data_IF_311992001055
#
_entry.id   IF_311992001055
#
_cell.length_a   1.000
_cell.length_b   1.000
_cell.length_c   1.000
_cell.angle_alpha   90.00
_cell.angle_beta   90.00
_cell.angle_gamma   90.00
#
_symmetry.space_group_name_H-M   'P 1'
#
loop_
_entity.id
_entity.type
_entity.pdbx_description
1 polymer ?
#
# COMPACT_ATOMS: atom_id res chain seq x y z
N UNK A 1 -10.15 -15.56 16.55
CA UNK A 1 -9.28 -14.75 16.92
C UNK A 1 -8.28 -14.31 16.89
N UNK A 2 -8.67 -12.96 16.22
CA UNK A 2 -7.93 -12.14 15.17
C UNK A 2 -6.21 -11.63 15.49
N UNK A 3 -5.96 -12.21 14.59
CA UNK A 3 -4.15 -12.27 15.18
C UNK A 3 -3.95 -10.81 14.29
N UNK A 4 -4.34 -9.42 15.13
CA UNK A 4 -3.33 -8.26 14.23
C UNK A 4 -2.28 -8.45 14.37
N UNK A 5 -1.27 -8.23 13.64
CA UNK A 5 -0.06 -7.72 13.72
C UNK A 5 0.08 -6.67 14.14
N UNK A 6 -0.20 -5.81 15.41
CA UNK A 6 -0.72 -4.53 15.63
C UNK A 6 0.72 -4.16 16.98
N UNK A 7 1.81 -4.03 15.98
CA UNK A 7 2.90 -3.18 16.74
C UNK A 7 2.56 -1.46 16.66
N UNK A 8 1.94 -1.37 17.81
CA UNK A 8 1.57 0.04 17.69
C UNK A 8 0.64 1.29 17.18
N UNK A 9 0.08 0.58 16.83
CA UNK A 9 -1.19 1.63 15.61
C UNK A 9 -1.94 2.33 16.64
N UNK A 10 -1.90 2.32 18.13
CA UNK A 10 -3.11 3.24 18.63
C UNK A 10 -3.76 4.80 18.40
N UNK A 11 -2.69 5.69 18.15
CA UNK A 11 -3.38 6.92 17.80
C UNK A 11 -3.09 6.84 16.15
N UNK A 12 -3.69 5.69 15.54
CA UNK A 12 -3.72 6.00 14.05
C UNK A 12 -5.22 5.17 13.71
N UNK A 13 -5.33 4.25 14.62
CA UNK A 13 -6.52 3.72 14.31
C UNK A 13 -7.94 3.94 13.42
N UNK A 14 -8.04 5.21 14.87
CA UNK A 14 -9.42 6.17 14.16
C UNK A 14 -9.10 6.19 12.53
N UNK A 15 -8.01 7.03 12.35
CA UNK A 15 -7.33 7.07 10.97
C UNK A 15 -7.61 6.45 9.85
N UNK A 16 -7.11 5.33 10.23
CA UNK A 16 -7.28 3.99 9.63
C UNK A 16 -9.10 3.25 9.00
N UNK A 17 -9.66 3.80 10.61
CA UNK A 17 -10.79 3.34 10.41
C UNK A 17 -11.39 4.33 9.65
N UNK A 18 -11.40 5.49 9.40
CA UNK A 18 -12.01 6.27 8.60
C UNK A 18 -12.09 5.62 6.97
N UNK A 19 -10.90 4.41 6.27
CA UNK A 19 -11.15 4.67 5.51
C UNK A 19 -11.97 3.08 5.08
N UNK A 20 -12.30 2.21 5.90
CA UNK A 20 -13.25 1.13 5.95
C UNK A 20 -14.35 2.08 6.24
N UNK A 21 -14.80 3.14 6.75
CA UNK A 21 -16.11 3.49 6.92
C UNK A 21 -16.61 4.10 5.73
N UNK A 22 -15.67 4.37 4.44
CA UNK A 22 -15.70 4.85 3.16
C UNK A 22 -15.80 3.71 2.09
N UNK A 23 -15.36 3.13 2.66
CA UNK A 23 -15.28 1.64 2.06
C UNK A 23 -15.71 2.02 0.24
N UNK A 24 -17.01 1.72 0.18
CA UNK A 24 -17.84 1.44 -0.86
C UNK A 24 -17.25 2.79 -2.12
N UNK A 25 -17.45 4.44 -1.36
CA UNK A 25 -17.02 4.81 -2.24
C UNK A 25 -15.49 5.11 -2.98
N UNK A 26 -14.30 4.65 -1.93
CA UNK A 26 -13.12 4.54 -2.15
C UNK A 26 -12.96 2.88 -3.13
N UNK A 27 -13.63 1.91 -2.81
CA UNK A 27 -13.61 0.92 -4.16
C UNK A 27 -14.27 1.44 -5.50
N UNK A 28 -15.78 2.51 -5.39
CA UNK A 28 -15.78 2.74 -6.73
C UNK A 28 -15.15 3.60 -7.61
N UNK A 29 -14.20 4.64 -6.82
CA UNK A 29 -12.80 5.42 -7.30
C UNK A 29 -11.72 4.53 -8.00
N UNK A 30 -11.47 3.09 -7.20
CA UNK A 30 -10.39 2.54 -7.73
C UNK A 30 -10.92 1.44 -8.59
N UNK A 31 -12.10 1.24 -8.83
CA UNK A 31 -12.73 0.40 -10.01
C UNK A 31 -12.82 1.07 -11.35
N UNK A 32 -13.17 2.24 -11.18
CA UNK A 32 -13.15 3.53 -12.20
C UNK A 32 -11.93 3.83 -12.63
N UNK A 33 -10.96 3.66 -12.22
CA UNK A 33 -9.06 4.30 -12.54
C UNK A 33 -8.83 2.48 -12.80
N UNK A 34 -9.18 1.75 -12.53
CA UNK A 34 -8.85 0.30 -12.52
C UNK A 34 -9.46 0.05 -14.20
N UNK A 35 -10.21 0.69 -14.72
CA UNK A 35 -10.91 0.24 -16.15
C UNK A 35 -9.82 0.90 -16.71
N UNK A 36 -9.08 2.00 -16.87
CA UNK A 36 -8.00 2.53 -17.97
C UNK A 36 -6.57 2.58 -17.41
N UNK A 37 -6.18 1.19 -17.92
CA UNK A 37 -5.09 0.47 -17.21
C UNK A 37 -3.73 1.28 -18.22
N UNK A 38 -3.92 2.44 -19.42
CA UNK A 38 -2.82 2.64 -19.90
C UNK A 38 -2.17 4.07 -19.14
N UNK A 39 -2.68 4.65 -18.06
CA UNK A 39 -2.16 5.10 -16.91
C UNK A 39 -1.31 4.31 -15.75
N UNK A 40 -1.33 2.54 -15.50
CA UNK A 40 -0.83 1.71 -14.73
C UNK A 40 0.68 2.05 -15.34
N UNK A 41 1.94 1.90 -13.96
CA UNK A 41 2.59 1.40 -13.72
C UNK A 41 3.16 0.16 -13.61
N UNK A 42 3.59 -0.75 -14.24
CA UNK A 42 4.19 -2.02 -13.77
C UNK A 42 4.89 -1.71 -12.71
N UNK A 43 4.55 -2.26 -11.76
CA UNK A 43 5.41 -1.87 -10.30
C UNK A 43 5.71 -3.02 -9.71
N UNK A 44 7.26 -2.90 -9.58
CA UNK A 44 8.11 -4.60 -9.03
C UNK A 44 7.94 -5.60 -9.57
N UNK A 45 8.56 -5.46 -10.92
CA UNK A 45 8.05 -6.94 -11.67
C UNK A 45 9.25 -8.03 -11.76
N UNK A 46 10.41 -7.27 -11.09
CA UNK A 46 11.28 -7.58 -10.55
C UNK A 46 11.01 -8.79 -9.47
N UNK A 47 10.18 -8.12 -8.55
CA UNK A 47 9.39 -9.18 -7.56
C UNK A 47 8.04 -9.91 -7.63
N UNK A 48 8.29 -10.32 -8.94
CA UNK A 48 6.98 -10.87 -9.42
C UNK A 48 7.57 -12.40 -9.82
N UNK A 49 7.20 -13.26 -9.40
CA UNK A 49 7.72 -15.01 -10.22
C UNK A 49 6.71 -15.22 -11.09
N UNK A 50 5.57 -15.02 -11.10
CA UNK A 50 4.35 -15.10 -12.11
C UNK A 50 2.99 -14.21 -12.20
N UNK A 51 2.25 -13.60 -13.26
CA UNK A 51 1.54 -12.73 -13.35
C UNK A 51 1.86 -11.65 -13.66
N UNK A 52 1.25 -10.14 -13.22
CA UNK A 52 1.46 -9.07 -13.25
C UNK A 52 0.81 -8.54 -12.37
N UNK A 53 1.62 -7.09 -11.75
CA UNK A 53 1.89 -6.22 -10.41
C UNK A 53 1.36 -4.79 -10.86
N UNK A 54 0.56 -3.82 -11.41
CA UNK A 54 0.31 -2.99 -11.48
C UNK A 54 0.30 -1.73 -10.50
N UNK A 55 0.58 -0.83 -10.56
CA UNK A 55 0.39 0.16 -9.23
C UNK A 55 0.14 1.63 -9.97
N UNK A 56 -0.80 2.77 -9.13
CA UNK A 56 -0.74 4.04 -9.30
C UNK A 56 -0.78 4.57 -8.02
N UNK A 57 0.23 5.60 -8.42
CA UNK A 57 0.15 6.12 -7.04
C UNK A 57 -0.43 7.70 -6.89
N UNK A 58 -0.49 7.29 -5.77
CA UNK A 58 -1.80 9.01 -4.66
C UNK A 58 -0.82 10.07 -4.11
N UNK A 59 0.13 8.80 -3.38
CA UNK A 59 0.77 9.85 -2.65
C UNK A 59 2.17 9.57 -2.11
N UNK A 60 3.20 10.06 -3.12
CA UNK A 60 4.59 9.25 -3.24
C UNK A 60 5.78 10.27 -2.55
N UNK A 61 5.88 9.73 -1.28
CA UNK A 61 7.18 10.69 -0.82
C UNK A 61 7.13 11.87 -0.43
N UNK A 62 5.63 12.07 0.65
CA UNK A 62 4.95 13.12 1.03
C UNK A 62 4.38 14.24 -0.15
N UNK A 63 4.64 13.79 -1.40
CA UNK A 63 3.72 14.61 -2.83
C UNK A 63 2.65 14.03 -3.36
N UNK A 64 1.42 14.85 -3.35
CA UNK A 64 0.74 14.08 -3.86
C UNK A 64 0.56 14.28 -5.17
N UNK A 65 -0.13 12.96 -5.92
CA UNK A 65 -0.20 12.74 -7.45
C UNK A 65 -1.67 13.49 -7.69
N UNK A 66 -1.47 14.50 -8.37
CA UNK A 66 -2.68 16.03 -8.21
C UNK A 66 -3.42 15.20 -9.59
N UNK A 67 -3.01 14.27 -10.38
CA UNK A 67 -4.12 13.55 -11.54
C UNK A 67 -4.72 12.55 -11.31
N UNK A 68 -4.26 11.74 -10.45
CA UNK A 68 -4.69 10.32 -9.88
C UNK A 68 -5.79 10.67 -8.78
N UNK A 69 -5.33 11.63 -8.15
CA UNK A 69 -6.29 12.05 -6.91
C UNK A 69 -7.41 12.69 -7.19
N UNK A 70 -7.66 13.27 -8.36
CA UNK A 70 -8.83 13.73 -9.32
C UNK A 70 -9.48 12.51 -9.65
N UNK A 71 -9.31 11.54 -10.15
CA UNK A 71 -10.05 10.01 -10.18
C UNK A 71 -10.15 10.17 -9.10
N UNK A 72 -9.63 9.94 -7.63
CA UNK A 72 -9.45 9.30 -6.85
C UNK A 72 -9.77 10.07 -5.71
N UNK A 73 -11.15 11.31 -5.15
CA UNK A 73 -10.87 12.42 -4.73
C UNK A 73 -11.15 12.28 -3.29
N UNK A 74 -12.04 11.02 -3.22
CA UNK A 74 -12.09 10.25 -1.52
C UNK A 74 -11.17 10.08 -1.10
N UNK A 75 -10.48 8.68 -1.60
CA UNK A 75 -9.17 8.34 -1.28
C UNK A 75 -8.23 9.39 -0.42
N UNK A 76 -8.20 9.97 -1.63
CA UNK A 76 -6.77 11.12 -1.39
C UNK A 76 -7.11 12.38 -0.56
N UNK A 77 -8.45 12.41 -0.38
CA UNK A 77 -8.80 13.54 1.01
C UNK A 77 -8.56 13.20 2.15
N UNK A 78 -9.25 11.45 2.57
CA UNK A 78 -8.91 11.16 3.81
C UNK A 78 -7.06 10.94 3.88
N UNK A 79 -6.44 10.45 2.50
CA UNK A 79 -5.27 9.85 2.80
C UNK A 79 -4.30 11.62 3.26
N UNK A 80 -5.10 12.71 2.97
CA UNK A 80 -4.76 14.42 3.29
C UNK A 80 -4.52 14.53 4.46
N UNK A 81 -5.87 14.05 5.45
CA UNK A 81 -6.03 13.98 7.01
C UNK A 81 -4.88 12.95 7.87
N UNK A 82 -4.39 12.18 6.54
CA UNK A 82 -3.86 10.78 7.79
C UNK A 82 -2.39 11.03 7.49
N UNK A 83 -2.02 12.41 8.04
CA UNK A 83 -0.46 13.16 8.31
C UNK A 83 0.65 12.08 7.88
N UNK A 84 0.30 11.47 9.08
CA UNK A 84 1.32 10.50 9.20
C UNK A 84 1.67 9.59 7.83
N UNK A 85 1.18 9.43 6.93
CA UNK A 85 1.27 8.89 5.71
C UNK A 85 1.38 10.23 4.28
N UNK A 86 0.53 11.02 4.60
CA UNK A 86 0.70 12.24 3.44
C UNK A 86 1.84 13.30 3.06
N UNK A 87 2.57 13.45 4.48
CA UNK A 87 3.84 14.10 4.90
C UNK A 87 5.31 13.79 4.59
N UNK A 88 4.75 12.40 4.85
CA UNK A 88 6.07 11.25 5.08
C UNK A 88 7.00 11.07 3.93
N UNK A 89 7.88 11.34 4.06
CA UNK A 89 9.20 11.56 3.33
C UNK A 89 9.81 10.16 2.72
N UNK A 90 9.03 9.13 3.18
CA UNK A 90 9.86 7.58 2.98
C UNK A 90 8.28 6.77 2.59
N UNK A 91 7.48 6.91 2.62
CA UNK A 91 5.81 6.11 2.13
C UNK A 91 5.55 6.63 1.00
N UNK A 92 4.65 5.71 0.88
CA UNK A 92 3.65 5.59 -0.76
C UNK A 92 2.64 5.29 -0.32
N UNK A 93 1.59 5.80 -1.00
CA UNK A 93 0.32 5.33 -0.95
C UNK A 93 -0.36 5.37 -2.10
N UNK A 94 -0.69 3.88 -2.27
CA UNK A 94 -0.94 3.79 -4.52
C UNK A 94 -2.26 2.89 -4.25
N UNK A 95 -3.25 2.56 -5.33
CA UNK A 95 -4.06 1.92 -5.88
C UNK A 95 -2.73 0.66 -6.33
N UNK A 96 -3.35 -0.40 -6.22
CA UNK A 96 -2.96 -1.39 -6.78
C UNK A 96 -3.50 -2.41 -7.42
N UNK A 97 -3.42 -2.86 -8.49
CA UNK A 97 -3.64 -4.10 -9.31
C UNK A 97 -3.05 -5.93 -9.52
N UNK A 98 -3.80 -6.63 -8.95
CA UNK A 98 -2.82 -7.82 -8.91
C UNK A 98 -3.33 -8.78 -9.85
N UNK A 99 -2.87 -8.77 -10.87
CA UNK A 99 -3.70 -9.89 -11.66
C UNK A 99 -3.68 -11.38 -11.29
N UNK A 100 -5.15 -11.90 -12.15
CA UNK A 100 -5.10 -13.57 -11.88
C UNK A 100 -3.65 -14.39 -11.66
N UNK A 101 -3.49 -15.30 -11.00
CA UNK A 101 -2.23 -16.31 -10.81
C UNK A 101 -0.70 -15.61 -10.31
N UNK A 102 -1.01 -14.39 -10.36
CA UNK A 102 0.28 -13.42 -9.30
C UNK A 102 0.61 -13.70 -8.02
N UNK A 103 2.37 -14.54 -8.39
CA UNK A 103 2.80 -14.58 -7.36
C UNK A 103 4.31 -13.65 -7.09
N UNK A 104 4.05 -13.47 -5.90
CA UNK A 104 4.99 -12.40 -5.82
C UNK A 104 6.60 -13.24 -4.77
N UNK A 105 7.34 -13.03 -5.33
CA UNK A 105 8.82 -13.57 -4.54
C UNK A 105 8.79 -12.75 -2.85
N UNK A 106 9.31 -13.72 -2.05
CA UNK A 106 9.55 -13.09 -0.33
C UNK A 106 10.52 -12.16 -0.51
N UNK A 107 10.62 -11.28 -0.07
CA UNK A 107 11.09 -10.32 -0.19
C UNK A 107 10.70 -9.13 1.27
N UNK A 108 11.85 -8.33 1.65
CA UNK A 108 11.97 -7.28 2.72
C UNK A 108 11.49 -5.78 2.24
N UNK A 109 10.47 -5.12 2.67
CA UNK A 109 10.53 -3.40 2.39
C UNK A 109 11.72 -3.06 2.80
N UNK A 110 12.24 -1.93 2.27
CA UNK A 110 13.34 -1.20 2.26
C UNK A 110 13.62 -0.41 3.27
N UNK A 111 12.88 -0.38 4.80
CA UNK A 111 13.28 0.63 5.90
C UNK A 111 12.08 -0.02 6.88
N UNK A 112 12.72 -0.52 8.39
CA UNK A 112 11.21 -0.57 9.04
C UNK A 112 11.18 1.04 9.71
N UNK A 113 11.34 2.27 9.11
CA UNK A 113 10.96 3.29 9.54
C UNK A 113 9.15 3.55 9.19
N UNK A 114 8.91 2.59 8.56
CA UNK A 114 7.32 2.96 8.29
C UNK A 114 6.39 1.91 8.80
N UNK A 115 5.26 1.54 8.79
CA UNK A 115 4.43 0.29 8.44
C UNK A 115 3.76 0.57 7.03
N UNK A 116 3.11 -0.52 6.59
CA UNK A 116 2.00 -0.42 5.69
C UNK A 116 0.77 -1.06 5.96
N UNK A 117 -0.31 -0.16 5.63
CA UNK A 117 -1.46 -0.63 5.83
C UNK A 117 -1.80 -0.48 4.35
N UNK A 118 -2.76 -2.09 4.43
CA UNK A 118 -3.28 -2.77 3.27
C UNK A 118 -5.11 -2.73 3.30
N UNK A 119 -6.06 -2.13 2.38
CA UNK A 119 -7.21 -2.80 2.43
C UNK A 119 -7.54 -3.35 1.14
N UNK A 120 -8.46 -4.17 0.89
CA UNK A 120 -8.73 -5.02 -0.33
C UNK A 120 -10.17 -4.38 -0.35
N UNK A 121 -10.03 -3.95 -2.02
CA UNK A 121 -10.74 -3.28 -2.47
C UNK A 121 -11.87 -4.19 -3.24
N UNK A 122 -11.35 -5.56 -3.65
CA UNK A 122 -11.60 -6.36 -4.46
C UNK A 122 -11.12 -7.52 -4.11
N UNK A 123 -11.42 -8.70 -3.60
CA UNK A 123 -10.73 -9.72 -3.44
C UNK A 123 -11.62 -10.73 -3.22
N UNK A 124 -11.12 -12.47 -3.92
CA UNK A 124 -11.77 -13.13 -4.15
C UNK A 124 -11.73 -14.11 -2.63
N UNK A 125 -13.08 -14.53 -1.64
CA UNK A 125 -12.74 -14.73 -0.88
C UNK A 125 -11.74 -15.95 -0.57
N UNK A 126 -10.29 -16.32 0.09
CA UNK A 126 -9.85 -17.44 0.14
C UNK A 126 -9.10 -17.47 -0.42
N UNK A 127 -8.28 -16.93 -2.21
CA UNK A 127 -7.75 -16.60 -2.85
C UNK A 127 -6.54 -15.55 -3.20
N UNK A 128 -7.15 -14.29 -2.07
CA UNK A 128 -5.99 -13.79 -1.90
C UNK A 128 -5.12 -13.81 -0.22
N UNK A 129 -3.67 -13.66 -0.94
CA UNK A 129 -3.09 -13.74 0.70
C UNK A 129 -1.90 -13.20 0.88
N UNK A 130 -1.76 -12.19 1.75
CA UNK A 130 -0.77 -11.66 2.12
C UNK A 130 0.35 -12.79 3.06
N UNK A 131 1.35 -12.97 3.19
CA UNK A 131 2.63 -13.84 3.77
C UNK A 131 3.42 -12.90 4.65
N UNK A 132 3.51 -12.62 5.74
CA UNK A 132 4.26 -11.82 6.42
C UNK A 132 5.13 -13.03 7.54
N UNK A 133 6.91 -13.18 7.47
CA UNK A 133 7.18 -13.69 7.92
C UNK A 133 7.15 -15.41 7.83
N UNK A 134 6.20 -16.13 9.17
CA UNK A 134 6.05 -17.34 8.76
C UNK A 134 3.99 -17.52 8.81
N UNK A 135 2.97 -16.29 9.03
CA UNK A 135 2.29 -16.31 9.15
C UNK A 135 2.08 -15.92 7.53
N UNK A 136 0.63 -16.64 7.70
CA UNK A 136 -0.30 -15.96 6.36
C UNK A 136 -1.50 -15.58 6.45
N UNK A 137 -2.18 -14.48 6.03
CA UNK A 137 -3.40 -13.71 5.55
C UNK A 137 -3.82 -13.58 4.74
N UNK A 138 -5.69 -14.23 4.93
CA UNK A 138 -6.15 -14.11 3.69
C UNK A 138 -6.89 -12.79 3.80
N UNK A 139 -6.86 -12.09 2.68
CA UNK A 139 -6.94 -11.02 1.98
C UNK A 139 -8.44 -11.00 1.68
N UNK A 140 -9.15 -9.90 2.43
CA UNK A 140 -10.88 -9.89 2.37
C UNK A 140 -11.21 -8.32 2.29
N UNK A 141 -12.55 -8.35 1.60
CA UNK A 141 -12.83 -7.05 1.27
C UNK A 141 -13.29 -6.22 2.78
N UNK A 142 -12.32 -5.21 2.76
CA UNK A 142 -13.01 -4.51 4.08
C UNK A 142 -11.95 -4.37 5.25
N UNK A 143 -11.68 -5.44 4.89
CA UNK A 143 -10.55 -5.98 6.19
C UNK A 143 -9.40 -5.31 6.05
N UNK A 144 -9.18 -4.24 6.97
CA UNK A 144 -7.84 -3.39 6.93
C UNK A 144 -6.88 -4.00 7.86
N UNK A 145 -5.34 -5.05 6.48
CA UNK A 145 -4.62 -5.06 7.80
C UNK A 145 -3.22 -3.84 7.23
N UNK A 146 -2.56 -4.16 8.39
CA UNK A 146 -1.85 -3.24 9.04
C UNK A 146 -0.15 -4.65 9.48
N UNK A 147 0.70 -3.81 8.99
CA UNK A 147 2.07 -4.90 9.11
C UNK A 147 3.24 -4.16 8.84
N UNK A 148 4.46 -4.54 9.36
CA UNK A 148 6.05 -3.79 9.37
C UNK A 148 6.59 -4.37 8.04
N UNK A 149 6.16 -3.80 6.74
CA UNK A 149 7.22 -4.72 5.60
C UNK A 149 8.80 -4.77 5.39
N UNK A 150 9.35 -4.49 6.50
CA UNK A 150 10.47 -4.91 7.19
C UNK A 150 10.86 -5.60 7.09
N UNK A 151 9.87 -7.18 7.81
CA UNK A 151 9.93 -8.44 7.70
C UNK A 151 9.45 -8.92 6.25
N UNK A 152 10.19 -10.42 5.91
CA UNK A 152 10.06 -10.52 4.70
C UNK A 152 8.70 -10.70 4.37
N UNK A 153 8.01 -10.63 3.25
CA UNK A 153 6.72 -10.64 2.81
C UNK A 153 6.49 -10.87 1.54
N UNK A 154 4.88 -11.34 0.89
CA UNK A 154 4.67 -11.33 -0.39
C UNK A 154 3.12 -11.40 -0.60
N UNK A 155 2.60 -11.25 -1.58
CA UNK A 155 1.53 -11.23 -1.96
C UNK A 155 1.07 -12.08 -3.18
N UNK A 156 0.32 -13.10 -2.97
CA UNK A 156 -0.50 -14.18 -4.01
C UNK A 156 -1.86 -13.91 -4.63
N UNK A 157 -2.26 -13.56 -5.19
CA UNK A 157 -3.89 -13.80 -5.82
C UNK A 157 -3.92 -15.20 -6.71
N UNK A 158 -4.54 -16.31 -5.91
CA UNK A 158 -4.64 -17.72 -6.52
C UNK A 158 -6.03 -17.61 -7.16
N UNK A 159 -7.07 -16.32 -7.57
CA UNK A 159 -8.48 -16.24 -7.91
C UNK A 159 -7.95 -16.04 -9.74
N UNK A 160 -9.75 -16.05 -10.46
CA UNK A 160 -9.99 -16.15 -11.09
C UNK A 160 -10.25 -14.52 -12.15
N UNK A 161 -9.87 -13.44 -10.67
CA UNK A 161 -10.22 -12.32 -10.80
C UNK A 161 -9.30 -11.49 -10.34
N UNK A 162 -8.96 -10.13 -10.68
CA UNK A 162 -8.17 -8.97 -10.01
C UNK A 162 -8.40 -9.27 -8.83
N UNK A 163 -7.10 -8.98 -8.01
CA UNK A 163 -7.42 -8.30 -6.86
C UNK A 163 -7.13 -7.28 -6.84
N UNK A 164 -8.09 -5.95 -6.25
CA UNK A 164 -7.31 -4.71 -5.87
C UNK A 164 -7.11 -4.39 -4.59
N UNK A 165 -6.36 -3.47 -4.55
CA UNK A 165 -5.95 -3.15 -2.79
C UNK A 165 -5.69 -1.40 -3.06
N UNK A 166 -5.86 -0.87 -1.94
CA UNK A 166 -5.50 0.08 -1.59
C UNK A 166 -4.21 -0.01 -0.17
N UNK A 167 -2.95 0.50 -0.75
CA UNK A 167 -1.86 0.52 0.31
C UNK A 167 -1.25 1.43 0.30
N UNK A 168 -0.89 2.13 1.93
CA UNK A 168 -0.95 2.91 2.79
C UNK A 168 0.40 3.15 3.70
N UNK A 169 1.49 3.58 3.35
CA UNK A 169 2.14 3.60 4.19
C UNK A 169 2.31 4.52 4.94
N UNK A 170 3.15 4.67 6.39
CA UNK A 170 2.84 5.60 7.07
C UNK A 170 4.05 5.37 8.26
N UNK A 171 4.44 6.58 8.86
CA UNK A 171 5.43 6.27 9.59
C UNK A 171 5.12 5.38 10.57
N UNK A 172 6.40 4.79 11.12
CA UNK A 172 6.11 4.08 12.18
C UNK A 172 6.14 4.73 13.84
N UNK A 173 5.20 4.69 14.58
CA UNK A 173 4.86 5.20 15.72
C UNK A 173 5.43 5.50 16.96
N UNK A 174 7.04 4.60 16.49
CA UNK A 174 8.04 5.19 17.92
C UNK A 174 9.58 6.00 16.96
N UNK A 175 8.67 6.35 15.81
CA UNK A 175 9.81 7.18 14.94
C UNK A 175 10.00 8.93 15.98
N UNK A 176 10.93 9.06 16.83
CA UNK A 176 11.10 10.65 16.77
C UNK A 176 10.98 11.47 15.72
N UNK A 177 10.37 12.54 16.25
CA UNK A 177 10.46 13.87 15.08
C UNK A 177 11.19 13.78 14.05
N UNK A 178 12.66 14.01 14.44
CA UNK A 178 13.85 13.55 14.13
C UNK A 178 13.84 13.05 12.76
N UNK A 179 13.52 11.72 13.20
CA UNK A 179 13.57 10.61 11.71
C UNK A 179 12.68 11.01 11.05
N UNK A 180 11.26 11.43 11.44
CA UNK A 180 10.17 11.49 10.10
C UNK A 180 10.38 12.10 9.40
N UNK A 181 11.50 13.48 9.65
CA UNK A 181 12.25 14.47 9.03
C UNK A 181 13.12 14.31 8.43
N UNK A 182 13.63 12.96 8.19
CA UNK A 182 14.92 12.77 7.61
C UNK A 182 14.77 12.73 5.97
N UNK A 183 15.80 12.79 5.14
CA UNK A 183 15.78 12.76 3.70
C UNK A 183 15.06 11.62 3.07
N UNK A 184 13.88 11.88 2.02
CA UNK A 184 13.07 10.79 1.40
C UNK A 184 13.73 10.35 0.65
N UNK A 185 13.37 8.61 0.14
CA UNK A 185 14.10 7.59 -0.34
C UNK A 185 14.51 8.22 -1.85
N UNK A 186 13.65 9.16 -2.38
CA UNK A 186 13.75 9.14 -3.26
C UNK A 186 14.88 10.42 -3.90
N UNK A 187 15.36 10.75 -2.87
CA UNK A 187 16.75 11.65 -2.59
C UNK A 187 18.15 11.13 -2.62
N UNK A 188 17.94 10.10 -1.71
CA UNK A 188 18.73 9.24 -1.41
C UNK A 188 19.11 8.05 -2.53
N UNK A 189 18.25 7.88 -3.32
CA UNK A 189 18.16 6.83 -4.63
C UNK A 189 18.89 7.50 -5.60
N UNK A 190 18.29 8.95 -5.74
CA UNK A 190 18.76 10.47 -7.13
C UNK A 190 20.13 10.12 -6.59
N UNK A 191 20.74 10.84 -5.21
CA UNK A 191 22.15 10.46 -4.98
C UNK A 191 23.05 9.57 -5.24
N UNK A 192 22.61 8.44 -5.46
CA UNK A 192 23.08 7.03 -5.81
C UNK A 192 23.18 7.32 -7.36
N UNK A 193 22.10 7.02 -8.08
CA UNK A 193 22.21 6.91 -9.52
C UNK A 193 22.60 8.41 -10.38
N UNK A 194 22.78 9.38 -10.00
CA UNK A 194 23.13 10.14 -10.98
C UNK A 194 24.74 10.00 -11.22
N UNK A 195 25.06 9.10 -11.32
CA UNK A 195 26.60 8.70 -11.61
C UNK A 195 26.30 7.57 -12.86
N UNK A 196 25.55 8.04 -14.28
CA UNK A 196 25.64 7.74 -15.30
C UNK A 196 25.08 8.43 -16.60
#
# INVERSE_FOLDING_TARGET
MSLYFFIGIGQNSNKLKAFQENFEIIRKEAIELASDLDEWEEDDHFLVRSGSFHAIGLFLYGKKKHETCSKTPKACKLLKAFKESSTCKKCISKIVLVEPGTHQIRHNGPTNERLRAVLPLQAENGKAKLFIGKHEKELRENELVVFDESFENALSNDSGNNLLLLEMDFNHPDLTDREKNTESFSDQVKSKFVLY
#
